data_IF_425944709561
#
_entry.id   IF_425944709561
#
_cell.length_a   1.000
_cell.length_b   1.000
_cell.length_c   1.000
_cell.angle_alpha   90.00
_cell.angle_beta   90.00
_cell.angle_gamma   90.00
#
_symmetry.space_group_name_H-M   'P 1'
#
loop_
_entity.id
_entity.type
_entity.pdbx_description
1 polymer ?
#
# COMPACT_ATOMS: atom_id res chain seq x y z
N UNK A 1 -54.03 45.62 11.23
CA UNK A 1 -52.83 46.32 11.70
C UNK A 1 -52.88 45.54 13.05
N UNK A 2 -51.94 44.81 12.66
CA UNK A 2 -50.57 44.57 13.31
C UNK A 2 -50.58 44.16 14.91
N UNK A 3 -50.25 43.05 14.96
CA UNK A 3 -48.67 42.96 15.63
C UNK A 3 -49.02 41.38 16.06
N UNK A 4 -48.14 40.16 15.21
CA UNK A 4 -47.72 38.98 15.88
C UNK A 4 -46.63 39.22 16.31
N UNK A 5 -46.44 39.05 17.73
CA UNK A 5 -45.10 38.71 18.27
C UNK A 5 -45.01 37.38 19.11
N UNK A 6 -43.98 36.49 18.78
CA UNK A 6 -43.32 35.74 19.29
C UNK A 6 -43.91 34.37 20.41
N UNK A 7 -43.96 33.35 19.94
CA UNK A 7 -43.87 32.18 20.63
C UNK A 7 -42.71 31.69 20.65
N UNK A 8 -41.99 30.54 21.17
CA UNK A 8 -41.09 29.17 21.13
C UNK A 8 -39.93 29.97 22.09
N UNK A 9 -39.81 29.70 23.41
CA UNK A 9 -38.77 29.32 24.44
C UNK A 9 -38.31 27.62 23.99
N UNK A 10 -37.14 26.99 24.30
CA UNK A 10 -36.67 26.03 24.21
C UNK A 10 -35.94 25.07 22.73
N UNK A 11 -34.69 25.50 22.79
CA UNK A 11 -33.97 24.45 21.45
C UNK A 11 -32.49 24.58 22.90
N UNK A 12 -32.95 23.06 23.25
CA UNK A 12 -31.76 22.70 23.93
C UNK A 12 -30.43 23.06 22.99
N UNK A 13 -29.33 23.03 23.45
CA UNK A 13 -27.92 23.19 23.22
C UNK A 13 -27.38 21.40 23.38
N UNK A 14 -27.80 20.39 23.04
CA UNK A 14 -26.96 19.56 23.02
C UNK A 14 -26.43 19.60 21.51
N UNK A 15 -24.92 20.02 21.27
CA UNK A 15 -23.80 20.25 20.30
C UNK A 15 -23.32 18.64 20.77
N UNK A 16 -24.20 17.48 19.82
CA UNK A 16 -23.44 16.36 19.41
C UNK A 16 -21.76 16.62 18.40
N UNK A 17 -20.91 16.56 19.41
CA UNK A 17 -20.00 16.55 19.16
C UNK A 17 -19.86 15.38 18.71
N UNK A 18 -19.81 14.46 17.72
CA UNK A 18 -19.48 13.65 16.26
C UNK A 18 -18.00 14.35 16.01
N UNK A 19 -17.73 13.48 16.95
CA UNK A 19 -16.16 13.06 16.53
C UNK A 19 -16.39 11.78 15.89
N UNK A 20 -16.45 11.80 14.58
CA UNK A 20 -16.96 10.64 13.80
C UNK A 20 -14.81 10.05 14.01
N UNK A 21 -14.78 9.36 14.68
CA UNK A 21 -13.84 8.43 14.75
C UNK A 21 -14.11 6.70 14.09
N UNK A 22 -13.71 6.77 12.19
CA UNK A 22 -14.33 5.51 11.77
C UNK A 22 -13.35 4.97 11.91
N UNK A 23 -12.80 4.12 12.99
CA UNK A 23 -11.67 2.99 13.14
C UNK A 23 -12.61 1.55 14.15
N UNK A 24 -13.00 2.21 15.39
CA UNK A 24 -13.82 1.37 16.23
C UNK A 24 -14.32 0.47 16.05
N UNK A 25 -14.86 0.54 14.68
CA UNK A 25 -15.99 -0.42 14.43
C UNK A 25 -15.87 -1.38 12.91
N UNK A 26 -14.38 -1.33 12.87
CA UNK A 26 -14.37 -2.31 11.29
C UNK A 26 -13.87 -3.60 11.64
N UNK A 27 -13.43 -4.28 12.80
CA UNK A 27 -12.80 -4.99 13.28
C UNK A 27 -13.88 -6.60 13.47
N UNK A 28 -15.26 -5.83 13.88
CA UNK A 28 -16.15 -6.63 14.36
C UNK A 28 -16.92 -6.97 12.72
N UNK A 29 -16.90 -5.74 11.81
CA UNK A 29 -17.79 -6.31 10.57
C UNK A 29 -17.27 -6.61 8.97
N UNK A 30 -15.59 -6.89 9.24
CA UNK A 30 -15.08 -7.39 7.79
C UNK A 30 -16.25 -8.78 7.35
N UNK A 31 -16.77 -8.71 6.24
CA UNK A 31 -17.61 -10.18 6.24
C UNK A 31 -17.11 -11.22 5.69
N UNK A 32 -15.47 -10.44 5.26
CA UNK A 32 -14.39 -12.15 4.65
C UNK A 32 -13.38 -12.29 5.52
N UNK A 33 -13.53 -11.76 6.66
CA UNK A 33 -12.60 -12.42 8.08
C UNK A 33 -12.12 -14.32 7.75
N UNK A 34 -13.00 -14.86 7.64
CA UNK A 34 -12.89 -16.01 7.58
C UNK A 34 -12.23 -16.42 6.31
N UNK A 35 -12.36 -15.41 5.49
CA UNK A 35 -12.08 -15.82 3.75
C UNK A 35 -9.78 -15.69 3.70
N UNK A 36 -10.21 -14.73 4.35
CA UNK A 36 -8.84 -13.84 4.79
C UNK A 36 -7.64 -15.01 5.64
N UNK A 37 -8.19 -15.24 6.87
CA UNK A 37 -7.82 -16.93 7.67
C UNK A 37 -7.47 -17.59 7.02
N UNK A 38 -8.47 -18.33 6.11
CA UNK A 38 -8.21 -19.58 5.10
C UNK A 38 -7.07 -19.16 4.08
N UNK A 39 -6.83 -18.08 3.68
CA UNK A 39 -6.09 -17.47 3.01
C UNK A 39 -4.62 -17.65 3.41
N UNK A 40 -4.38 -16.76 4.63
CA UNK A 40 -3.54 -16.36 5.53
C UNK A 40 -3.07 -18.78 5.98
N UNK A 41 -3.76 -19.08 6.22
CA UNK A 41 -3.17 -20.50 6.99
C UNK A 41 -2.76 -21.41 5.03
N UNK A 42 -3.57 -21.19 4.23
CA UNK A 42 -2.62 -21.88 2.88
C UNK A 42 -1.35 -21.38 2.43
N UNK A 43 -1.01 -19.53 3.13
CA UNK A 43 0.30 -19.37 2.93
C UNK A 43 1.42 -19.61 4.02
N UNK A 44 1.22 -19.88 5.30
CA UNK A 44 1.77 -20.11 6.47
C UNK A 44 2.07 -21.91 6.30
N UNK A 45 0.79 -22.40 5.84
CA UNK A 45 1.32 -23.82 6.19
C UNK A 45 2.04 -24.52 5.05
N UNK A 46 2.13 -23.57 3.78
CA UNK A 46 2.36 -24.04 2.16
C UNK A 46 3.87 -24.08 1.94
N UNK A 47 4.77 -23.58 2.69
CA UNK A 47 5.91 -23.49 2.61
C UNK A 47 6.98 -24.53 2.40
N UNK A 48 6.98 -25.16 2.98
CA UNK A 48 7.25 -26.86 2.86
C UNK A 48 7.68 -27.34 1.22
N UNK A 49 7.04 -26.73 0.71
CA UNK A 49 6.66 -26.43 -1.02
C UNK A 49 7.17 -25.93 -1.80
N UNK A 50 7.99 -25.11 -1.13
CA UNK A 50 8.49 -24.05 -2.07
C UNK A 50 10.39 -23.97 -1.98
N UNK A 51 10.98 -23.71 -2.99
CA UNK A 51 12.38 -23.85 -2.91
C UNK A 51 13.01 -22.28 -2.06
N UNK A 52 13.65 -22.26 -1.58
CA UNK A 52 14.31 -21.09 -0.61
C UNK A 52 14.79 -19.74 -1.20
N UNK A 53 14.74 -19.76 -2.59
CA UNK A 53 14.43 -18.56 -2.79
C UNK A 53 13.24 -17.98 -3.02
N UNK A 54 12.60 -18.49 -3.11
CA UNK A 54 10.46 -18.13 -3.40
C UNK A 54 9.84 -18.25 -1.72
N UNK A 55 10.05 -19.12 -1.07
CA UNK A 55 9.88 -18.83 1.16
C UNK A 55 10.30 -17.69 1.00
N UNK A 56 11.11 -16.80 0.72
CA UNK A 56 11.73 -15.85 1.63
C UNK A 56 10.51 -14.52 0.94
N UNK A 57 9.60 -14.78 -0.07
CA UNK A 57 8.76 -13.87 -0.57
C UNK A 57 7.02 -13.78 0.16
N UNK A 58 6.98 -14.79 0.79
CA UNK A 58 5.61 -15.28 1.08
C UNK A 58 5.48 -15.10 2.34
N UNK A 59 4.55 -14.89 3.75
CA UNK A 59 4.94 -15.46 4.89
C UNK A 59 4.34 -14.49 5.69
N UNK A 60 5.16 -12.90 5.68
CA UNK A 60 5.00 -12.00 6.42
C UNK A 60 3.68 -11.45 6.60
N UNK A 61 3.11 -10.94 5.49
CA UNK A 61 1.87 -10.49 5.01
C UNK A 61 0.74 -11.27 5.97
N UNK A 62 0.33 -12.92 5.35
CA UNK A 62 -0.19 -13.94 5.94
C UNK A 62 0.06 -13.81 7.77
N UNK A 63 1.01 -13.88 8.06
CA UNK A 63 1.04 -13.68 9.32
C UNK A 63 0.79 -12.45 10.53
N UNK A 64 1.08 -11.27 9.86
CA UNK A 64 0.09 -10.13 10.40
C UNK A 64 -1.01 -9.89 10.32
N UNK A 65 -1.36 -10.08 8.68
CA UNK A 65 -3.53 -11.05 9.15
C UNK A 65 -3.36 -11.95 9.80
N UNK A 66 -3.49 -13.05 10.10
CA UNK A 66 -3.08 -13.63 10.80
C UNK A 66 -3.44 -13.15 12.49
N UNK A 67 -2.83 -12.21 12.76
CA UNK A 67 -1.96 -11.92 13.95
C UNK A 67 -3.77 -11.11 14.04
N UNK A 68 -4.01 -10.23 13.50
CA UNK A 68 -5.08 -9.17 13.67
C UNK A 68 -6.44 -9.79 13.49
N UNK A 69 -6.59 -10.28 12.33
CA UNK A 69 -8.08 -11.11 12.36
C UNK A 69 -8.49 -12.07 12.96
N UNK A 70 -7.36 -13.07 13.51
CA UNK A 70 -7.61 -14.01 14.58
C UNK A 70 -7.48 -13.65 16.16
N UNK A 71 -7.01 -12.38 15.93
CA UNK A 71 -7.02 -11.85 17.77
C UNK A 71 -5.71 -12.86 18.62
N UNK A 72 -4.60 -13.05 17.75
CA UNK A 72 -3.73 -13.99 18.98
C UNK A 72 -3.28 -13.64 19.97
N UNK A 73 -3.13 -14.89 21.16
CA UNK A 73 -2.65 -14.00 22.14
C UNK A 73 -0.97 -14.18 22.15
N UNK A 74 -0.55 -13.10 22.86
CA UNK A 74 1.12 -13.26 22.80
C UNK A 74 1.72 -13.98 22.62
N UNK A 75 1.54 -15.54 23.27
CA UNK A 75 2.16 -16.75 23.07
C UNK A 75 1.83 -17.01 21.73
N UNK A 76 1.09 -17.49 21.49
CA UNK A 76 0.61 -18.04 19.92
C UNK A 76 1.28 -16.74 19.12
N UNK A 77 1.30 -15.31 19.31
CA UNK A 77 1.92 -14.69 18.06
C UNK A 77 3.55 -14.46 17.94
N UNK A 78 4.19 -14.78 19.20
CA UNK A 78 5.45 -15.43 19.15
C UNK A 78 6.07 -16.63 18.73
N UNK A 79 5.10 -17.80 18.58
CA UNK A 79 5.30 -18.84 17.97
C UNK A 79 5.02 -18.86 16.88
N UNK A 80 3.97 -17.65 15.96
CA UNK A 80 4.07 -17.59 14.98
C UNK A 80 5.21 -17.00 14.34
N UNK A 81 5.43 -15.81 15.09
CA UNK A 81 6.46 -15.23 14.42
C UNK A 81 8.06 -15.61 14.54
N UNK A 82 8.11 -16.59 15.37
CA UNK A 82 9.54 -17.56 15.36
C UNK A 82 9.82 -18.44 13.71
N UNK A 83 8.27 -18.87 13.71
CA UNK A 83 8.37 -19.86 12.28
C UNK A 83 8.16 -19.25 11.29
N UNK A 84 7.91 -17.88 11.23
CA UNK A 84 8.14 -16.76 9.90
C UNK A 84 9.42 -16.58 9.85
N UNK A 85 10.14 -16.09 10.57
CA UNK A 85 11.32 -16.21 10.55
C UNK A 85 12.33 -17.45 10.15
N UNK A 86 12.14 -18.15 10.83
CA UNK A 86 12.63 -19.90 10.53
C UNK A 86 12.16 -20.23 9.19
N UNK A 87 11.11 -19.81 8.42
CA UNK A 87 10.97 -20.65 7.23
C UNK A 87 11.36 -19.56 6.25
N UNK A 88 11.84 -18.15 6.36
CA UNK A 88 11.98 -16.91 5.74
C UNK A 88 13.15 -16.36 6.26
N UNK A 89 13.84 -17.47 6.22
CA UNK A 89 15.19 -16.35 6.87
C UNK A 89 15.79 -15.28 6.56
N UNK A 90 15.95 -14.95 4.96
CA UNK A 90 16.72 -13.33 4.23
C UNK A 90 15.42 -12.64 4.21
N UNK A 91 13.93 -13.17 4.20
CA UNK A 91 13.09 -12.36 4.01
C UNK A 91 13.00 -10.88 5.17
N UNK A 92 13.26 -9.77 4.51
CA UNK A 92 13.20 -8.73 5.06
C UNK A 92 11.86 -7.72 5.88
N UNK A 93 10.83 -8.34 5.11
CA UNK A 93 9.72 -8.05 5.07
C UNK A 93 9.28 -9.08 6.84
N UNK A 94 10.03 -10.28 7.03
CA UNK A 94 9.78 -11.00 8.22
C UNK A 94 10.18 -10.41 9.25
N UNK A 95 11.53 -9.87 8.78
CA UNK A 95 12.17 -8.99 10.20
C UNK A 95 11.81 -7.81 10.61
N UNK A 96 11.20 -7.32 9.72
CA UNK A 96 10.45 -5.77 10.34
C UNK A 96 9.51 -6.17 10.84
N UNK A 97 8.31 -6.88 10.51
CA UNK A 97 7.36 -7.69 11.13
C UNK A 97 7.46 -7.89 12.45
N UNK A 98 8.44 -8.57 12.97
CA UNK A 98 8.53 -9.10 14.19
C UNK A 98 9.37 -8.30 15.25
N UNK A 99 10.05 -7.23 13.99
CA UNK A 99 10.86 -6.24 15.06
C UNK A 99 9.32 -4.85 15.84
N UNK A 100 8.81 -5.03 14.87
CA UNK A 100 7.25 -4.08 14.82
C UNK A 100 6.92 -4.72 15.53
N UNK A 101 6.08 -5.87 16.02
CA UNK A 101 5.57 -6.29 17.38
C UNK A 101 5.97 -6.08 18.51
N UNK A 102 7.70 -6.44 18.73
CA UNK A 102 7.96 -6.82 19.81
C UNK A 102 8.43 -5.63 19.91
N UNK A 103 8.60 -4.63 19.35
CA UNK A 103 8.77 -3.46 20.18
C UNK A 103 7.52 -2.44 20.39
N UNK A 104 5.98 -2.55 19.48
CA UNK A 104 4.77 -2.45 19.90
C UNK A 104 4.59 -3.26 20.98
N UNK A 105 4.80 -4.45 21.48
CA UNK A 105 4.15 -5.00 22.51
C UNK A 105 4.69 -4.76 23.77
N UNK A 106 5.95 -4.45 23.50
CA UNK A 106 6.67 -4.53 24.95
C UNK A 106 7.52 -3.14 25.30
N UNK A 107 7.57 -2.26 23.91
CA UNK A 107 8.72 -1.48 24.44
C UNK A 107 10.04 -1.57 24.10
N UNK A 108 10.64 -0.16 23.81
CA UNK A 108 12.13 0.02 23.61
C UNK A 108 12.83 -0.49 24.67
N UNK A 109 12.41 0.02 25.75
CA UNK A 109 13.26 -0.20 27.02
C UNK A 109 13.03 -1.67 27.61
N UNK A 110 11.99 -2.27 27.48
CA UNK A 110 11.91 -3.69 27.78
C UNK A 110 12.56 -4.34 26.89
N UNK A 111 12.29 -4.16 25.80
CA UNK A 111 12.61 -5.20 24.97
C UNK A 111 14.52 -4.82 25.23
N UNK A 112 15.40 -3.83 25.29
CA UNK A 112 16.66 -3.71 25.32
C UNK A 112 16.68 -4.53 26.85
N UNK A 113 16.26 -4.43 27.76
CA UNK A 113 16.41 -5.56 28.78
C UNK A 113 16.11 -6.80 28.85
N UNK A 114 15.35 -7.02 27.77
CA UNK A 114 15.03 -8.93 27.40
C UNK A 114 16.20 -9.49 26.87
N UNK A 115 16.50 -8.85 25.74
CA UNK A 115 17.21 -8.91 24.23
C UNK A 115 18.95 -8.89 24.91
N UNK A 116 19.11 -8.54 26.02
CA UNK A 116 20.47 -7.36 25.93
C UNK A 116 20.59 -6.41 25.45
N UNK A 117 22.05 -5.91 25.49
CA UNK A 117 22.28 -5.07 24.77
C UNK A 117 22.76 -4.81 23.18
N UNK A 118 23.53 -6.00 22.98
CA UNK A 118 23.93 -6.00 21.52
C UNK A 118 23.06 -6.59 20.99
N UNK A 119 21.94 -7.50 21.18
CA UNK A 119 21.15 -8.13 20.19
C UNK A 119 20.59 -6.96 19.77
N UNK A 120 20.19 -5.84 21.18
CA UNK A 120 19.23 -4.63 21.31
C UNK A 120 19.74 -3.78 19.91
N UNK A 121 20.76 -3.97 19.95
CA UNK A 121 21.99 -2.84 18.22
C UNK A 121 21.76 -3.66 17.70
N UNK A 122 21.62 -4.82 17.35
CA UNK A 122 21.38 -5.61 15.90
C UNK A 122 20.07 -5.33 15.67
N UNK A 123 19.04 -5.66 16.37
CA UNK A 123 17.54 -5.39 15.66
C UNK A 123 17.27 -3.61 15.62
N UNK A 124 18.24 -3.07 16.33
CA UNK A 124 18.44 -1.48 16.07
C UNK A 124 19.15 -0.68 14.89
N UNK A 125 19.98 -2.02 14.67
CA UNK A 125 20.49 -1.44 13.13
C UNK A 125 19.63 -2.14 11.67
N UNK A 126 18.95 -3.00 12.05
CA UNK A 126 18.34 -3.80 11.18
C UNK A 126 16.53 -2.95 10.81
N UNK A 127 16.44 -2.14 11.76
CA UNK A 127 14.87 -1.36 11.34
C UNK A 127 14.31 -1.00 9.93
N UNK A 128 13.65 -1.24 10.21
CA UNK A 128 12.80 -1.26 8.54
C UNK A 128 11.48 -0.16 9.19
N UNK A 129 10.58 0.23 8.01
CA UNK A 129 9.40 1.09 8.01
C UNK A 129 8.29 1.05 9.39
N UNK A 130 8.27 -0.73 9.41
CA UNK A 130 7.63 -0.83 10.66
C UNK A 130 8.32 -0.96 12.13
N UNK A 131 9.11 -1.25 11.87
CA UNK A 131 9.92 -1.16 13.04
C UNK A 131 9.72 0.26 13.57
N UNK A 132 10.60 0.99 12.50
CA UNK A 132 11.02 2.52 13.08
C UNK A 132 9.33 3.27 13.49
N UNK A 133 8.22 2.64 13.01
CA UNK A 133 6.98 3.25 13.40
C UNK A 133 6.91 2.93 14.77
N UNK A 134 6.73 1.64 15.04
CA UNK A 134 6.48 1.40 16.29
C UNK A 134 7.69 1.87 17.57
N UNK A 135 8.65 2.32 17.04
CA UNK A 135 9.86 2.46 17.86
C UNK A 135 9.30 4.17 18.56
N UNK A 136 9.30 4.67 17.09
CA UNK A 136 8.80 6.09 16.95
C UNK A 136 7.39 6.53 17.97
N UNK A 137 6.49 5.46 17.84
CA UNK A 137 5.14 5.45 18.87
C UNK A 137 5.21 5.23 19.94
N UNK A 138 6.06 4.51 20.48
CA UNK A 138 6.93 4.25 21.95
C UNK A 138 7.62 4.97 22.90
N UNK A 139 7.81 6.36 22.48
CA UNK A 139 8.85 7.18 22.45
C UNK A 139 9.98 7.38 22.27
N UNK A 140 10.25 6.50 21.22
CA UNK A 140 12.13 6.37 21.08
C UNK A 140 12.48 7.51 20.43
N UNK A 141 12.37 8.45 19.73
CA UNK A 141 12.34 9.36 19.14
C UNK A 141 13.55 9.86 19.38
N UNK A 142 13.74 10.30 20.25
CA UNK A 142 15.70 10.48 21.26
C UNK A 142 17.11 9.32 20.59
N UNK A 143 16.23 8.37 21.09
CA UNK A 143 16.70 6.94 20.52
C UNK A 143 17.35 6.75 18.97
N UNK A 144 16.68 6.85 18.57
CA UNK A 144 16.44 6.66 16.71
C UNK A 144 17.27 7.98 16.15
N UNK A 145 17.07 9.14 16.89
CA UNK A 145 17.93 10.50 16.15
C UNK A 145 19.40 10.30 16.68
N UNK A 146 19.15 9.55 17.75
CA UNK A 146 21.11 10.03 18.22
C UNK A 146 21.73 8.68 17.71
N UNK A 147 20.71 7.16 17.47
CA UNK A 147 21.78 6.47 16.82
C UNK A 147 21.93 6.92 15.23
N UNK A 148 20.93 7.92 14.26
CA UNK A 148 21.55 8.23 13.11
C UNK A 148 22.41 9.31 13.05
N UNK A 149 22.42 10.18 14.45
CA UNK A 149 23.52 10.91 14.17
C UNK A 149 25.00 9.98 14.53
N UNK A 150 24.91 8.78 14.91
CA UNK A 150 26.17 8.26 15.07
C UNK A 150 26.72 7.08 13.72
N UNK A 151 25.56 6.70 13.31
CA UNK A 151 25.75 5.51 12.64
C UNK A 151 24.84 6.21 11.19
N UNK A 152 24.78 6.68 10.17
CA UNK A 152 24.08 6.94 8.82
C UNK A 152 23.08 6.04 8.45
N UNK A 153 21.82 6.14 7.99
CA UNK A 153 20.91 5.39 7.62
C UNK A 153 22.07 4.55 6.22
N UNK A 154 21.24 3.20 6.26
CA UNK A 154 21.87 2.45 4.89
C UNK A 154 20.76 2.16 4.06
N UNK A 155 20.49 2.52 3.31
CA UNK A 155 19.44 2.27 2.23
C UNK A 155 19.64 0.41 2.15
N UNK A 156 18.57 -0.10 1.97
CA UNK A 156 18.40 -1.58 1.64
C UNK A 156 18.76 -1.71 -0.30
N UNK A 157 18.06 -0.63 -0.64
CA UNK A 157 18.62 -0.96 -2.36
C UNK A 157 19.66 0.41 -2.55
N UNK A 158 20.40 0.49 -3.47
CA UNK A 158 21.62 1.77 -4.11
C UNK A 158 20.49 2.72 -4.95
N UNK A 159 19.10 2.04 -5.57
CA UNK A 159 18.78 3.03 -6.19
C UNK A 159 18.17 4.37 -5.52
N UNK A 160 18.64 5.51 -5.88
CA UNK A 160 18.68 7.00 -5.43
C UNK A 160 17.02 7.04 -5.74
N UNK A 161 16.60 7.13 -4.02
CA UNK A 161 14.79 7.39 -4.26
C UNK A 161 14.90 8.42 -2.98
N UNK A 162 13.47 9.28 -3.10
CA UNK A 162 13.34 10.16 -1.76
C UNK A 162 13.22 9.60 -0.66
N UNK A 163 12.23 8.18 -0.96
CA UNK A 163 12.25 7.18 0.18
C UNK A 163 13.36 6.14 0.76
N UNK A 164 14.20 6.41 0.31
CA UNK A 164 15.50 5.57 -0.01
C UNK A 164 16.61 6.08 1.36
N UNK A 165 16.18 7.22 1.61
CA UNK A 165 16.98 7.92 2.75
C UNK A 165 16.73 7.77 4.15
N UNK A 166 17.42 8.27 5.60
CA UNK A 166 16.41 8.12 6.69
C UNK A 166 15.39 9.52 6.70
N UNK A 167 15.42 10.45 6.18
CA UNK A 167 14.27 11.51 6.38
C UNK A 167 13.04 10.84 5.48
N UNK A 168 13.39 10.22 4.23
CA UNK A 168 11.84 9.80 3.59
C UNK A 168 11.59 8.51 4.42
N UNK A 169 12.32 8.02 4.57
CA UNK A 169 11.51 6.43 6.10
C UNK A 169 10.78 7.32 6.65
N UNK A 170 11.71 7.65 7.93
CA UNK A 170 10.85 8.70 8.69
C UNK A 170 9.31 8.99 8.65
N UNK A 171 9.73 10.01 7.89
CA UNK A 171 8.34 11.03 7.23
C UNK A 171 6.86 9.18 6.66
N UNK A 172 7.48 8.22 5.65
CA UNK A 172 6.37 7.71 5.61
C UNK A 172 5.73 6.64 6.62
N UNK A 173 6.82 6.51 7.81
CA UNK A 173 6.44 6.01 8.70
C UNK A 173 5.39 6.44 9.71
N UNK A 174 5.50 7.78 9.49
CA UNK A 174 4.36 8.75 10.18
C UNK A 174 3.74 9.40 9.78
N UNK A 175 3.31 9.31 8.23
CA UNK A 175 2.90 10.48 7.70
C UNK A 175 1.70 10.03 7.94
N UNK A 176 0.37 9.39 8.54
CA UNK A 176 -0.53 9.66 8.61
C UNK A 176 -0.93 9.91 10.59
N UNK A 177 0.32 9.95 11.31
CA UNK A 177 0.24 10.77 12.60
C UNK A 177 -0.09 11.95 12.53
N UNK A 178 -0.38 12.98 13.52
CA UNK A 178 -1.01 14.40 14.25
C UNK A 178 0.86 15.31 13.68
N UNK A 179 0.11 16.54 13.26
CA UNK A 179 1.40 16.95 12.72
C UNK A 179 1.96 18.04 14.53
N UNK A 180 1.58 17.48 15.39
CA UNK A 180 2.38 17.71 17.18
C UNK A 180 3.00 16.77 16.89
N UNK A 181 2.91 15.41 16.71
CA UNK A 181 3.14 14.21 16.74
C UNK A 181 4.81 14.31 15.96
N UNK A 182 4.69 15.03 14.43
CA UNK A 182 5.86 15.05 13.59
C UNK A 182 6.67 16.27 14.20
N UNK A 183 6.09 17.45 14.37
CA UNK A 183 7.11 18.60 15.01
C UNK A 183 7.82 18.27 16.23
N UNK A 184 7.39 17.41 17.31
CA UNK A 184 8.30 16.62 18.50
C UNK A 184 9.19 15.77 17.83
N UNK A 185 9.16 15.01 16.55
CA UNK A 185 9.93 14.67 16.00
C UNK A 185 11.42 15.55 15.36
N UNK A 186 10.21 16.71 14.67
CA UNK A 186 11.56 17.69 14.40
C UNK A 186 12.56 18.15 15.29
N UNK A 187 11.72 18.55 16.24
CA UNK A 187 12.58 19.36 17.70
C UNK A 187 13.68 18.29 17.73
N UNK A 188 13.46 16.75 17.74
CA UNK A 188 14.51 15.53 18.27
C UNK A 188 15.22 16.12 17.19
N UNK A 189 15.17 15.88 15.72
CA UNK A 189 15.77 15.74 14.66
C UNK A 189 16.70 16.87 14.82
N UNK A 190 16.52 18.12 15.22
CA UNK A 190 17.32 19.54 15.00
C UNK A 190 18.32 19.38 16.23
N UNK A 191 17.84 18.70 17.20
CA UNK A 191 18.63 18.51 18.79
C UNK A 191 20.10 17.71 18.35
N UNK A 192 19.54 16.61 17.44
CA UNK A 192 21.15 16.44 17.32
C UNK A 192 21.52 16.30 15.61
N UNK A 193 21.16 17.54 15.34
CA UNK A 193 22.43 18.02 14.25
C UNK A 193 21.61 17.60 12.85
N UNK A 194 20.41 16.78 12.78
CA UNK A 194 20.17 15.98 11.51
C UNK A 194 18.66 16.55 10.99
N UNK A 195 19.20 17.95 10.06
CA UNK A 195 18.57 18.79 9.10
C UNK A 195 17.68 18.01 8.18
N UNK A 196 18.46 16.62 7.81
CA UNK A 196 17.45 16.34 6.63
C UNK A 196 16.17 15.63 6.86
N UNK A 197 16.37 14.90 8.08
CA UNK A 197 14.85 14.35 9.10
C UNK A 197 14.17 15.27 8.98
N UNK A 198 14.55 16.48 10.04
CA UNK A 198 13.97 17.27 10.17
C UNK A 198 12.98 17.92 9.14
N UNK A 199 13.82 18.25 7.76
CA UNK A 199 13.20 18.46 6.79
C UNK A 199 12.36 18.08 6.22
N UNK A 200 12.36 17.02 5.89
CA UNK A 200 11.19 15.84 5.72
C UNK A 200 10.33 15.67 6.42
N UNK A 201 10.55 15.27 7.63
CA UNK A 201 9.12 15.34 8.52
C UNK A 201 8.51 16.66 8.60
N UNK A 202 9.04 17.54 8.49
CA UNK A 202 8.48 19.08 8.89
C UNK A 202 7.58 19.05 7.08
N UNK A 203 7.64 18.91 6.22
CA UNK A 203 7.46 18.51 4.74
C UNK A 203 6.11 18.25 5.25
N UNK A 204 6.19 16.62 5.40
CA UNK A 204 5.06 16.05 5.76
C UNK A 204 3.66 16.42 6.65
N UNK A 205 3.80 17.30 7.07
CA UNK A 205 2.54 18.16 7.88
C UNK A 205 1.49 18.22 7.21
N UNK A 206 0.55 17.81 7.49
CA UNK A 206 -0.93 18.42 7.09
C UNK A 206 -0.82 20.21 7.25
N UNK A 207 -0.39 20.71 7.90
CA UNK A 207 -0.18 21.90 8.18
C UNK A 207 0.69 22.24 6.73
N UNK A 208 0.53 23.10 5.87
CA UNK A 208 1.09 23.45 5.07
C UNK A 208 2.61 24.82 5.15
N UNK A 209 2.10 25.45 6.32
CA UNK A 209 3.01 26.20 6.86
C UNK A 209 4.41 25.59 7.78
N UNK A 210 4.15 24.42 8.36
CA UNK A 210 5.14 23.77 8.83
C UNK A 210 6.66 23.96 8.57
N UNK A 211 6.37 24.05 7.21
CA UNK A 211 7.76 23.84 6.49
C UNK A 211 8.66 24.80 6.54
N UNK A 212 7.87 25.93 6.26
CA UNK A 212 8.29 27.52 6.06
C UNK A 212 8.50 27.78 8.18
N UNK A 213 7.80 27.36 8.86
CA UNK A 213 8.37 27.61 10.05
C UNK A 213 9.69 26.90 10.59
N UNK A 214 9.78 25.97 9.68
CA UNK A 214 11.22 24.99 10.25
C UNK A 214 12.46 25.81 9.27
N UNK A 215 12.43 26.20 8.38
CA UNK A 215 13.44 26.87 7.53
C UNK A 215 13.51 28.70 8.11
N UNK A 216 12.43 29.19 8.45
CA UNK A 216 12.85 30.23 9.57
C UNK A 216 13.48 30.07 10.56
N UNK A 217 13.88 28.94 11.17
CA UNK A 217 14.47 28.62 12.51
C UNK A 217 15.99 28.48 12.17
N UNK A 218 16.41 28.51 11.17
CA UNK A 218 17.72 28.20 10.65
C UNK A 218 17.98 26.73 10.61
N UNK A 219 17.07 26.06 10.51
CA UNK A 219 17.88 24.68 10.96
C UNK A 219 18.21 23.71 9.76
N UNK A 220 18.48 24.52 8.31
CA UNK A 220 19.20 23.69 7.21
C UNK A 220 20.71 24.26 7.53
N UNK A 221 21.25 25.20 8.42
CA UNK A 221 22.54 25.28 8.52
C UNK A 221 23.31 24.05 8.75
N UNK A 222 24.16 24.07 7.33
CA UNK A 222 24.94 22.99 7.41
C UNK A 222 24.37 21.54 6.71
N UNK A 223 23.39 21.81 5.98
CA UNK A 223 22.57 20.58 5.22
C UNK A 223 23.73 20.99 3.96
N UNK A 224 24.20 19.58 3.18
CA UNK A 224 24.51 19.31 1.71
C UNK A 224 23.76 19.41 0.44
N UNK A 225 22.55 19.35 1.28
CA UNK A 225 21.13 18.69 0.26
C UNK A 225 20.29 19.59 -0.50
N UNK A 226 19.60 20.16 -0.93
CA UNK A 226 19.02 20.50 -1.78
C UNK A 226 17.31 20.52 -0.64
N UNK A 227 17.16 21.22 0.22
CA UNK A 227 16.28 21.14 0.79
C UNK A 227 15.02 20.75 0.49
N UNK A 228 14.15 22.28 -0.79
CA UNK A 228 13.01 22.18 -1.52
C UNK A 228 13.52 21.12 -2.09
N UNK A 229 14.36 20.24 -2.84
CA UNK A 229 13.50 19.39 -3.64
C UNK A 229 12.90 18.02 -2.79
N UNK A 230 13.32 17.39 -1.44
CA UNK A 230 13.47 16.47 -0.28
C UNK A 230 11.83 17.06 -0.18
N UNK A 231 11.72 18.29 0.68
CA UNK A 231 10.27 18.86 0.67
C UNK A 231 9.12 18.94 -0.12
N UNK A 232 9.34 18.99 -1.57
CA UNK A 232 8.49 18.67 -2.55
C UNK A 232 8.49 17.53 -2.37
N UNK A 233 8.72 15.91 -2.36
CA UNK A 233 8.50 15.03 -2.38
C UNK A 233 7.46 15.08 -0.62
N UNK A 234 7.92 15.19 0.18
CA UNK A 234 7.31 14.71 1.34
C UNK A 234 6.11 15.48 1.60
N UNK A 235 5.77 16.91 0.71
CA UNK A 235 4.90 17.35 0.83
C UNK A 235 3.89 17.03 -0.51
N UNK A 236 4.19 15.92 -1.04
CA UNK A 236 3.49 15.50 -1.93
C UNK A 236 2.59 14.42 -1.87
N UNK A 237 3.36 13.48 -0.76
CA UNK A 237 2.69 12.57 -0.14
C UNK A 237 1.07 12.74 0.72
N UNK A 238 1.67 14.22 1.33
CA UNK A 238 -0.06 14.35 1.95
C UNK A 238 -0.69 15.86 1.13
N UNK A 239 -0.39 15.71 -0.37
CA UNK A 239 -1.40 16.48 -1.20
C UNK A 239 -0.48 18.04 -1.28
N UNK A 240 -0.10 18.51 -0.12
CA UNK A 240 0.37 19.87 -0.39
C UNK A 240 1.16 20.26 -1.76
N UNK A 241 0.52 21.31 -1.79
CA UNK A 241 1.76 22.13 -3.05
C UNK A 241 3.00 22.40 -3.02
N UNK A 242 3.45 22.45 -3.71
CA UNK A 242 5.71 22.80 -4.12
C UNK A 242 5.49 23.83 -2.89
N UNK A 243 6.97 23.68 -2.40
CA UNK A 243 7.71 24.72 -1.63
C UNK A 243 7.81 25.95 -2.70
N UNK A 244 8.17 27.09 -2.45
CA UNK A 244 7.71 28.54 -3.07
C UNK A 244 8.77 28.96 -3.72
N UNK A 245 9.07 29.45 -5.00
CA UNK A 245 10.46 29.10 -5.57
C UNK A 245 10.72 28.29 -7.04
N UNK A 246 10.72 29.23 -7.82
CA UNK A 246 10.67 29.03 -9.72
C UNK A 246 11.52 27.52 -9.60
N UNK A 247 10.50 26.87 -10.50
CA UNK A 247 11.16 25.45 -10.87
C UNK A 247 10.48 25.72 -12.76
N UNK A 248 11.13 25.00 -13.46
CA UNK A 248 10.15 24.69 -14.50
C UNK A 248 8.91 24.15 -14.56
N UNK A 249 8.24 24.24 -15.90
CA UNK A 249 6.78 23.59 -15.86
C UNK A 249 6.86 22.02 -15.29
N UNK A 250 7.65 21.43 -16.15
CA UNK A 250 8.38 19.90 -15.60
C UNK A 250 8.42 19.26 -13.91
N UNK A 251 8.77 20.46 -13.60
CA UNK A 251 8.74 20.00 -11.92
C UNK A 251 7.57 20.54 -11.80
N UNK A 252 6.74 21.51 -11.70
CA UNK A 252 4.93 21.37 -11.28
C UNK A 252 4.46 20.51 -11.66
N UNK A 253 4.67 19.85 -12.87
CA UNK A 253 4.47 18.75 -13.22
C UNK A 253 4.36 17.23 -12.85
N UNK A 254 5.86 17.03 -12.71
CA UNK A 254 6.18 16.18 -11.56
C UNK A 254 5.85 16.21 -9.99
N UNK A 255 5.60 17.07 -9.72
CA UNK A 255 5.12 17.20 -8.53
C UNK A 255 3.42 16.74 -8.40
N UNK A 256 2.63 17.44 -9.13
CA UNK A 256 1.47 17.07 -9.46
C UNK A 256 1.06 15.26 -9.55
N UNK A 257 2.15 14.51 -10.33
CA UNK A 257 2.52 13.25 -10.46
C UNK A 257 2.49 12.76 -9.14
N UNK A 258 3.37 13.06 -8.83
CA UNK A 258 3.99 12.26 -7.43
C UNK A 258 2.80 12.25 -6.36
N UNK A 259 1.98 13.73 -6.17
CA UNK A 259 0.75 13.59 -5.60
C UNK A 259 -0.04 12.58 -6.22
N UNK A 260 -0.18 12.61 -7.48
CA UNK A 260 -1.29 11.50 -7.95
C UNK A 260 -0.39 10.18 -7.50
N UNK A 261 0.49 9.66 -7.74
CA UNK A 261 1.10 8.49 -7.09
C UNK A 261 0.90 7.86 -5.72
N UNK A 262 0.88 9.40 -4.79
CA UNK A 262 0.58 9.02 -3.77
C UNK A 262 -0.83 8.98 -2.99
N UNK A 263 -1.35 9.22 -3.97
CA UNK A 263 -3.06 8.84 -3.49
C UNK A 263 -3.75 7.69 -4.41
N UNK A 264 -2.61 7.36 -5.20
CA UNK A 264 -3.35 5.92 -5.78
C UNK A 264 -3.28 4.12 -4.68
N UNK A 265 -3.80 3.75 -4.77
CA UNK A 265 -4.20 2.57 -3.91
C UNK A 265 -2.77 1.47 -4.58
N UNK A 266 -2.17 1.12 -3.19
CA UNK A 266 -0.97 -0.25 -3.52
C UNK A 266 0.09 -0.20 -4.71
N UNK A 267 -0.19 0.57 -5.87
CA UNK A 267 1.14 0.58 -6.62
C UNK A 267 0.38 1.60 -8.10
N UNK A 268 1.38 2.75 -8.32
CA UNK A 268 0.63 3.67 -9.14
C UNK A 268 1.31 3.23 -10.65
N UNK A 269 0.13 3.82 -11.05
CA UNK A 269 0.39 3.65 -12.85
C UNK A 269 1.34 4.74 -13.41
N UNK A 270 1.05 6.08 -12.87
CA UNK A 270 1.45 7.11 -13.03
C UNK A 270 3.08 7.25 -13.23
N UNK A 271 3.76 6.16 -12.28
CA UNK A 271 5.38 5.83 -12.25
C UNK A 271 5.37 5.27 -13.76
N UNK A 272 5.00 4.92 -14.59
CA UNK A 272 5.38 4.07 -16.32
C UNK A 272 4.77 5.47 -17.35
N UNK A 273 3.79 5.94 -16.70
CA UNK A 273 3.53 7.21 -17.78
C UNK A 273 4.79 8.56 -18.02
N UNK A 274 5.08 8.73 -16.41
CA UNK A 274 6.12 9.42 -16.26
C UNK A 274 7.55 9.03 -17.53
N UNK A 275 7.69 7.89 -17.82
CA UNK A 275 9.11 7.12 -18.63
C UNK A 275 8.84 7.46 -20.16
N UNK A 276 7.18 8.07 -20.43
CA UNK A 276 7.16 8.27 -22.39
C UNK A 276 8.12 9.71 -22.65
N UNK A 277 7.86 9.90 -23.69
CA UNK A 277 8.75 11.08 -24.28
C UNK A 277 8.04 12.34 -23.24
N UNK A 278 6.38 12.41 -23.85
CA UNK A 278 5.34 13.56 -23.00
C UNK A 278 5.33 13.16 -21.99
N UNK A 279 5.56 12.14 -20.96
CA UNK A 279 5.39 12.04 -19.40
C UNK A 279 5.04 12.38 -19.07
N UNK A 280 5.83 13.91 -18.27
CA UNK A 280 5.39 15.18 -17.41
C UNK A 280 4.20 15.58 -18.07
N UNK A 281 3.91 15.55 -18.96
CA UNK A 281 2.35 16.63 -19.57
C UNK A 281 1.39 15.57 -19.00
N UNK A 282 1.31 14.68 -19.44
CA UNK A 282 0.18 13.13 -19.92
C UNK A 282 0.37 12.91 -18.42
N UNK A 283 0.97 12.77 -17.55
CA UNK A 283 1.38 12.29 -16.04
C UNK A 283 0.89 13.44 -14.90
N UNK A 284 0.92 15.07 -15.40
CA UNK A 284 0.53 15.43 -14.56
C UNK A 284 -1.17 15.73 -14.62
N UNK A 285 -2.06 15.61 -16.15
CA UNK A 285 -3.20 15.74 -16.05
C UNK A 285 -4.16 14.86 -15.50
N UNK A 286 -3.40 13.02 -15.55
CA UNK A 286 -3.29 12.02 -14.91
C UNK A 286 -3.58 11.98 -13.70
N UNK A 287 -2.92 12.61 -13.14
CA UNK A 287 -2.53 12.63 -11.51
C UNK A 287 -3.53 13.93 -11.23
N UNK A 288 -3.67 14.83 -11.85
CA UNK A 288 -4.94 16.00 -11.33
C UNK A 288 -6.66 15.10 -11.12
N UNK A 289 -6.47 14.36 -12.83
CA UNK A 289 -7.87 13.83 -12.77
C UNK A 289 -7.94 12.77 -11.34
N UNK A 290 -6.93 11.69 -11.35
CA UNK A 290 -7.04 10.92 -10.53
C UNK A 290 -7.18 11.27 -9.26
N UNK A 291 -6.39 12.22 -8.43
CA UNK A 291 -6.35 12.59 -7.28
C UNK A 291 -7.91 13.46 -6.68
N UNK A 292 -8.58 13.72 -8.01
CA UNK A 292 -10.05 14.26 -7.91
C UNK A 292 -10.99 13.41 -7.53
N UNK A 293 -10.63 12.16 -8.44
CA UNK A 293 -11.29 11.12 -8.37
C UNK A 293 -10.87 10.26 -6.59
N UNK A 294 -9.90 10.22 -6.14
CA UNK A 294 -9.97 9.65 -4.53
C UNK A 294 -10.43 10.39 -3.84
N UNK A 295 -9.90 11.84 -3.80
CA UNK A 295 -10.50 12.72 -3.11
C UNK A 295 -12.10 12.74 -3.02
N UNK A 296 -12.84 12.95 -4.19
CA UNK A 296 -14.50 12.67 -4.18
C UNK A 296 -14.80 11.05 -3.38
N UNK A 297 -13.89 9.86 -3.30
CA UNK A 297 -14.42 8.73 -2.89
C UNK A 297 -14.72 7.93 -4.09
N UNK A 298 -14.41 8.14 -5.55
CA UNK A 298 -15.39 8.02 -6.81
C UNK A 298 -13.64 6.89 -6.25
N UNK A 299 -12.62 6.66 -6.31
CA UNK A 299 -11.47 5.92 -6.14
C UNK A 299 -11.38 5.73 -4.36
N UNK A 300 -11.59 4.16 -4.17
CA UNK A 300 -10.94 3.83 -2.88
C UNK A 300 -9.48 4.06 -2.51
N UNK A 301 -8.82 5.01 -1.89
CA UNK A 301 -7.79 5.17 -1.25
C UNK A 301 -7.07 4.11 -0.73
N UNK A 302 -7.79 2.82 0.01
CA UNK A 302 -7.65 2.05 0.58
C UNK A 302 -7.76 0.65 0.00
N UNK A 303 -8.26 0.97 -1.00
CA UNK A 303 -8.86 0.15 -2.00
C UNK A 303 -7.35 -1.16 -2.94
N UNK A 304 -7.60 -1.69 -4.11
CA UNK A 304 -7.17 -2.33 -4.44
C UNK A 304 -6.52 -1.32 -5.70
N UNK A 305 -5.23 -1.47 -6.36
CA UNK A 305 -4.89 -1.00 -7.44
C UNK A 305 -5.72 -0.90 -8.89
N UNK A 306 -6.53 -2.06 -8.92
CA UNK A 306 -7.03 -2.09 -10.54
C UNK A 306 -8.33 -1.06 -10.48
N UNK A 307 -8.77 -0.80 -9.82
CA UNK A 307 -9.52 0.89 -10.39
C UNK A 307 -8.84 2.06 -10.59
N UNK A 308 -7.73 2.39 -9.78
CA UNK A 308 -7.06 3.10 -9.98
C UNK A 308 -5.61 3.25 -11.47
N UNK A 309 -5.54 1.86 -11.38
CA UNK A 309 -4.48 1.19 -12.44
C UNK A 309 -5.32 1.66 -14.56
N UNK A 310 -6.74 0.84 -14.32
CA UNK A 310 -7.87 1.41 -15.25
C UNK A 310 -7.80 2.93 -15.54
N UNK A 311 -8.43 3.47 -14.86
CA UNK A 311 -8.41 4.61 -14.48
C UNK A 311 -7.52 5.65 -15.10
N UNK A 312 -5.95 5.59 -14.62
CA UNK A 312 -4.88 6.49 -14.91
C UNK A 312 -4.36 5.68 -16.42
N UNK A 313 -5.12 4.22 -16.52
CA UNK A 313 -3.88 4.03 -18.26
C UNK A 313 -5.23 4.73 -19.74
N UNK A 314 -6.85 4.57 -19.03
CA UNK A 314 -7.27 5.13 -20.08
C UNK A 314 -7.38 6.51 -20.06
N UNK A 315 -7.30 7.30 -18.94
CA UNK A 315 -6.97 8.56 -19.29
C UNK A 315 -5.67 8.82 -20.30
N UNK A 316 -5.17 8.28 -19.92
CA UNK A 316 -3.47 8.09 -20.60
C UNK A 316 -3.74 8.08 -22.51
N UNK A 317 -4.39 6.77 -22.74
CA UNK A 317 -5.15 6.33 -24.16
C UNK A 317 -5.49 7.73 -24.50
N UNK A 318 -6.34 8.50 -24.00
CA UNK A 318 -7.47 9.66 -24.17
C UNK A 318 -6.53 10.57 -24.46
N UNK A 319 -5.51 10.35 -24.25
CA UNK A 319 -4.43 11.80 -24.05
C UNK A 319 -3.29 11.36 -24.94
N UNK A 320 -2.62 10.61 -25.55
CA UNK A 320 -1.59 10.00 -26.17
C UNK A 320 -2.09 9.12 -27.15
N UNK A 321 -3.12 8.11 -27.12
CA UNK A 321 -2.75 6.99 -27.77
C UNK A 321 -2.55 5.90 -27.16
N UNK A 322 -3.08 4.73 -27.54
CA UNK A 322 -2.36 3.63 -27.46
C UNK A 322 -0.97 3.31 -27.54
N UNK A 323 -0.86 3.78 -28.80
CA UNK A 323 0.51 3.55 -29.53
C UNK A 323 1.72 4.33 -28.47
N UNK A 324 1.37 5.54 -27.94
CA UNK A 324 2.52 6.11 -27.26
C UNK A 324 2.31 5.29 -25.96
N UNK A 325 2.00 4.49 -25.61
CA UNK A 325 2.10 3.53 -24.40
C UNK A 325 2.46 2.22 -24.74
N UNK A 326 2.76 1.73 -25.53
CA UNK A 326 3.09 0.42 -26.22
C UNK A 326 4.83 0.42 -25.20
N UNK A 327 5.69 0.72 -25.29
CA UNK A 327 6.84 0.64 -24.63
C UNK A 327 6.81 0.62 -23.67
N UNK A 328 6.09 0.99 -23.05
CA UNK A 328 5.80 1.12 -21.21
C UNK A 328 4.95 -0.35 -20.84
N UNK A 329 4.28 -0.44 -21.97
CA UNK A 329 3.51 -2.17 -21.92
C UNK A 329 4.25 -3.04 -21.81
N UNK A 330 5.57 -3.10 -22.19
CA UNK A 330 6.88 -4.13 -22.53
C UNK A 330 7.47 -3.98 -20.90
N UNK A 331 7.25 -3.37 -20.02
CA UNK A 331 8.23 -3.24 -19.21
C UNK A 331 7.85 -4.20 -18.49
N UNK A 332 8.65 -5.17 -17.54
CA UNK A 332 8.31 -6.22 -16.89
C UNK A 332 7.18 -5.86 -15.60
N UNK A 333 6.81 -6.41 -14.88
CA UNK A 333 5.86 -6.13 -14.14
C UNK A 333 6.85 -6.59 -12.37
N UNK A 334 6.90 -5.89 -11.60
CA UNK A 334 8.17 -6.47 -10.44
C UNK A 334 6.92 -6.98 -9.47
N UNK A 335 5.71 -6.40 -9.34
CA UNK A 335 4.78 -6.93 -8.09
C UNK A 335 4.51 -8.10 -8.08
N UNK A 336 3.88 -8.66 -7.30
CA UNK A 336 3.61 -10.52 -6.54
C UNK A 336 2.17 -10.87 -7.09
N UNK A 337 1.57 -9.86 -7.20
CA UNK A 337 0.01 -10.23 -8.22
C UNK A 337 0.18 -10.75 -9.36
N UNK A 338 -1.11 -11.62 -9.07
CA UNK A 338 -1.40 -12.50 -10.25
C UNK A 338 -0.70 -13.80 -10.84
N UNK A 339 -1.15 -14.58 -10.75
CA UNK A 339 -0.72 -16.12 -11.78
C UNK A 339 0.09 -16.37 -12.70
N UNK A 340 1.36 -15.99 -12.42
CA UNK A 340 2.29 -16.30 -13.14
C UNK A 340 2.34 -16.89 -14.54
N UNK A 341 2.12 -17.10 -16.02
CA UNK A 341 2.50 -18.16 -16.72
C UNK A 341 3.50 -18.14 -17.87
N UNK A 342 4.59 -16.93 -17.68
CA UNK A 342 5.20 -16.76 -18.39
C UNK A 342 6.43 -16.21 -17.52
N UNK A 343 7.50 -16.20 -17.76
CA UNK A 343 8.90 -16.46 -17.47
C UNK A 343 9.20 -14.34 -17.18
N UNK A 344 8.52 -13.91 -18.49
CA UNK A 344 8.61 -12.22 -18.59
C UNK A 344 6.87 -11.91 -18.35
N UNK A 345 6.41 -11.02 -17.18
CA UNK A 345 4.86 -10.70 -16.87
C UNK A 345 5.27 -9.24 -17.06
N UNK A 346 4.31 -8.29 -17.79
CA UNK A 346 4.61 -7.08 -18.32
C UNK A 346 3.63 -6.53 -18.11
N UNK A 347 3.56 -4.89 -17.58
CA UNK A 347 2.52 -4.04 -17.42
C UNK A 347 1.41 -4.61 -18.04
N UNK A 348 1.79 -4.50 -19.98
CA UNK A 348 0.70 -4.77 -20.28
C UNK A 348 -0.22 -6.29 -20.28
N UNK A 349 0.70 -7.10 -19.54
CA UNK A 349 -0.16 -8.45 -19.28
C UNK A 349 -1.41 -8.28 -17.50
N UNK A 350 -0.90 -7.09 -16.82
CA UNK A 350 -1.77 -6.87 -16.11
C UNK A 350 -2.76 -5.74 -16.72
N UNK A 351 -2.48 -4.81 -17.52
CA UNK A 351 -3.76 -4.10 -17.78
C UNK A 351 -4.79 -5.45 -19.12
N UNK A 352 -4.45 -5.87 -19.80
CA UNK A 352 -4.64 -7.28 -20.13
C UNK A 352 -6.34 -7.74 -19.41
N UNK A 353 -5.37 -8.22 -18.19
CA UNK A 353 -6.27 -8.95 -17.65
C UNK A 353 -7.15 -7.86 -16.47
N UNK A 354 -6.67 -6.71 -16.17
CA UNK A 354 -7.47 -5.71 -15.45
C UNK A 354 -8.87 -5.25 -16.52
N UNK A 355 -8.58 -5.09 -17.90
CA UNK A 355 -9.75 -5.15 -19.25
C UNK A 355 -10.29 -6.13 -19.27
N UNK A 356 -10.08 -7.12 -19.03
CA UNK A 356 -10.82 -8.47 -19.14
C UNK A 356 -11.87 -8.78 -18.43
N UNK A 357 -10.92 -8.64 -17.11
CA UNK A 357 -12.28 -8.09 -15.38
C UNK A 357 -13.19 -7.23 -15.83
N UNK A 358 -12.91 -5.96 -15.90
CA UNK A 358 -14.03 -5.26 -15.92
C UNK A 358 -14.40 -5.01 -17.02
N UNK A 359 -14.43 -5.86 -18.20
CA UNK A 359 -15.67 -6.22 -19.09
C UNK A 359 -16.40 -7.38 -18.63
N UNK A 360 -15.80 -8.28 -18.17
CA UNK A 360 -16.54 -10.03 -18.06
C UNK A 360 -17.34 -9.38 -16.38
N UNK A 361 -17.12 -8.41 -15.42
CA UNK A 361 -17.46 -8.13 -14.38
C UNK A 361 -19.42 -7.97 -14.21
N UNK A 362 -19.62 -7.26 -14.89
CA UNK A 362 -21.59 -6.77 -15.06
C UNK A 362 -21.60 -8.28 -15.74
N UNK A 363 -21.34 -9.52 -16.50
CA UNK A 363 -21.99 -10.69 -17.17
C UNK A 363 -21.07 -11.64 -15.89
N UNK A 364 -20.92 -11.77 -15.08
CA UNK A 364 -20.34 -12.45 -13.86
C UNK A 364 -20.99 -12.65 -12.68
N UNK A 365 -21.19 -11.40 -12.54
CA UNK A 365 -22.54 -11.07 -10.95
C UNK A 365 -23.70 -10.97 -11.55
N UNK A 366 -24.56 -11.45 -12.82
CA UNK A 366 -25.95 -11.21 -13.95
C UNK A 366 -26.21 -9.87 -13.86
N UNK A 367 -25.77 -8.87 -13.70
CA UNK A 367 -26.37 -7.77 -14.04
C UNK A 367 -26.68 -7.70 -15.93
N UNK A 368 -26.19 -8.43 -16.21
CA UNK A 368 -26.29 -8.61 -17.56
C UNK A 368 -26.35 -9.98 -18.67
N UNK A 369 -27.21 -10.60 -18.98
CA UNK A 369 -27.13 -11.88 -19.76
C UNK A 369 -26.17 -12.32 -20.87
N UNK A 370 -26.06 -11.04 -21.85
CA UNK A 370 -24.85 -10.94 -22.80
C UNK A 370 -23.95 -11.20 -22.18
N UNK A 371 -23.10 -11.86 -23.06
CA UNK A 371 -21.53 -11.88 -22.83
C UNK A 371 -21.09 -10.36 -23.59
N UNK A 372 -19.88 -9.87 -23.03
CA UNK A 372 -19.39 -8.84 -23.65
C UNK A 372 -18.87 -9.00 -25.16
N UNK A 373 -18.77 -8.00 -26.02
CA UNK A 373 -17.83 -8.53 -27.31
C UNK A 373 -16.19 -8.07 -26.51
N UNK A 374 -15.08 -8.50 -26.91
CA UNK A 374 -13.70 -8.11 -26.73
C UNK A 374 -13.52 -6.70 -26.92
N UNK A 375 -12.96 -6.40 -25.55
CA UNK A 375 -12.30 -4.86 -25.39
C UNK A 375 -11.71 -4.72 -26.65
N UNK A 376 -12.11 -3.15 -27.34
CA UNK A 376 -11.03 -2.76 -28.41
C UNK A 376 -9.68 -2.42 -27.86
N UNK A 377 -8.94 -2.44 -26.69
CA UNK A 377 -7.93 -1.64 -25.80
C UNK A 377 -7.09 -3.38 -25.55
N UNK A 378 -7.67 -4.19 -25.19
CA UNK A 378 -7.14 -5.09 -25.16
C UNK A 378 -6.44 -6.01 -26.14
N UNK A 379 -5.07 -6.37 -25.80
CA UNK A 379 -3.64 -6.78 -26.82
C UNK A 379 -4.52 -8.36 -27.05
N UNK A 380 -3.78 -8.45 -28.38
CA UNK A 380 -3.99 -9.75 -29.08
C UNK A 380 -3.15 -11.02 -28.46
N UNK A 381 -2.36 -10.57 -27.12
CA UNK A 381 -1.95 -11.93 -26.38
C UNK A 381 -3.44 -12.48 -25.31
N UNK A 382 -3.97 -11.64 -25.04
CA UNK A 382 -5.27 -12.66 -23.87
C UNK A 382 -6.48 -13.56 -25.09
N UNK A 383 -6.51 -14.58 -24.71
CA UNK A 383 -7.51 -15.83 -24.98
C UNK A 383 -8.65 -15.19 -24.54
N UNK A 384 -9.43 -14.08 -25.91
CA UNK A 384 -10.73 -13.69 -24.90
C UNK A 384 -11.86 -14.77 -25.15
N UNK A 385 -11.73 -15.99 -26.42
CA UNK A 385 -12.69 -17.10 -26.02
C UNK A 385 -12.44 -17.76 -24.51
N UNK A 386 -11.10 -17.83 -24.53
CA UNK A 386 -10.98 -18.50 -23.18
C UNK A 386 -11.49 -17.83 -21.99
N UNK A 387 -11.04 -16.77 -21.37
CA UNK A 387 -11.83 -15.64 -20.91
C UNK A 387 -13.18 -15.71 -20.58
N UNK A 388 -14.01 -15.96 -21.85
CA UNK A 388 -15.39 -15.86 -21.89
C UNK A 388 -16.34 -17.41 -21.32
N UNK A 389 -14.93 -18.30 -21.63
CA UNK A 389 -15.48 -19.87 -21.33
C UNK A 389 -15.37 -19.74 -19.75
N UNK A 390 -14.62 -19.12 -19.18
CA UNK A 390 -13.99 -18.69 -18.05
C UNK A 390 -14.83 -18.28 -16.93
N UNK A 391 -15.49 -17.26 -17.37
CA UNK A 391 -16.44 -16.51 -17.18
C UNK A 391 -18.11 -17.30 -16.74
N UNK A 392 -18.39 -17.98 -18.46
CA UNK A 392 -19.50 -18.69 -17.78
C UNK A 392 -19.64 -19.67 -16.85
N UNK A 393 -18.36 -20.39 -16.45
CA UNK A 393 -17.94 -21.25 -15.53
C UNK A 393 -17.94 -20.63 -14.30
N UNK A 394 -18.00 -19.43 -13.96
CA UNK A 394 -17.81 -18.47 -12.75
C UNK A 394 -19.11 -18.06 -12.65
N UNK A 395 -20.14 -17.62 -13.78
CA UNK A 395 -21.52 -17.28 -13.62
C UNK A 395 -22.82 -18.33 -13.18
N UNK A 396 -22.05 -19.71 -13.51
CA UNK A 396 -23.03 -20.44 -13.49
C UNK A 396 -22.55 -22.15 -12.28
N UNK A 397 -21.43 -21.71 -11.52
CA UNK A 397 -20.80 -22.26 -9.95
C UNK A 397 -19.97 -23.81 -10.88
N UNK A 398 -19.43 -23.60 -12.40
CA UNK A 398 -19.03 -24.74 -12.65
C UNK A 398 -17.42 -25.06 -12.62
N UNK A 399 -16.97 -24.13 -11.74
CA UNK A 399 -15.45 -24.28 -11.59
C UNK A 399 -15.14 -25.63 -10.91
N UNK A 400 -13.86 -26.30 -11.33
CA UNK A 400 -13.97 -27.67 -11.08
C UNK A 400 -12.46 -28.10 -10.49
N UNK A 401 -11.62 -29.03 -9.89
CA UNK A 401 -10.32 -29.25 -9.55
C UNK A 401 -9.30 -29.27 -10.34
N UNK A 402 -9.93 -29.88 -12.42
CA UNK A 402 -9.21 -29.64 -13.15
C UNK A 402 -8.91 -28.21 -13.66
N UNK A 403 -9.59 -27.19 -13.41
CA UNK A 403 -9.09 -25.58 -13.75
C UNK A 403 -8.30 -25.09 -12.44
N UNK A 404 -8.57 -25.76 -11.93
CA UNK A 404 -7.76 -25.18 -10.54
C UNK A 404 -6.51 -26.04 -10.81
N UNK A 405 -5.92 -26.95 -11.67
CA UNK A 405 -4.46 -27.86 -11.66
C UNK A 405 -4.00 -26.71 -12.89
N UNK A 406 -4.76 -26.17 -14.08
CA UNK A 406 -3.73 -25.73 -14.61
C UNK A 406 -3.78 -24.22 -14.59
N UNK A 407 -2.53 -23.83 -14.82
CA UNK A 407 -2.11 -22.09 -14.27
C UNK A 407 -2.82 -21.61 -15.11
N UNK A 408 -2.89 -21.68 -15.86
CA UNK A 408 -3.42 -20.17 -16.76
C UNK A 408 -5.31 -20.32 -16.57
N UNK A 409 -6.33 -20.83 -16.67
CA UNK A 409 -7.29 -21.05 -15.75
C UNK A 409 -7.65 -20.74 -14.50
N UNK A 410 -6.49 -21.45 -13.23
CA UNK A 410 -6.39 -21.12 -12.35
C UNK A 410 -6.46 -19.47 -12.27
N UNK A 411 -5.43 -18.36 -12.84
CA UNK A 411 -5.32 -17.18 -12.54
C UNK A 411 -7.04 -16.58 -13.31
N UNK A 412 -7.13 -17.15 -14.22
CA UNK A 412 -8.29 -16.19 -14.61
C UNK A 412 -9.17 -16.63 -13.97
N UNK A 413 -9.83 -17.70 -13.25
CA UNK A 413 -10.90 -18.47 -12.50
C UNK A 413 -10.81 -17.41 -11.37
N UNK A 414 -9.70 -17.25 -10.31
CA UNK A 414 -9.75 -16.76 -9.54
C UNK A 414 -9.63 -14.54 -9.48
N UNK A 415 -9.40 -14.26 -10.93
CA UNK A 415 -10.13 -12.64 -10.68
C UNK A 415 -11.02 -12.73 -10.65
N UNK A 416 -11.70 -13.47 -11.84
CA UNK A 416 -13.40 -13.68 -11.78
C UNK A 416 -14.22 -14.05 -10.67
N UNK A 417 -13.66 -14.79 -10.17
CA UNK A 417 -14.11 -15.27 -8.72
C UNK A 417 -14.58 -14.13 -7.84
N UNK A 418 -13.12 -13.47 -7.74
CA UNK A 418 -12.89 -12.05 -6.50
C UNK A 418 -13.83 -10.99 -7.49
N UNK A 419 -13.73 -10.70 -9.10
CA UNK A 419 -14.57 -9.57 -9.46
C UNK A 419 -15.97 -10.05 -9.26
N UNK A 420 -16.38 -11.62 -9.38
CA UNK A 420 -18.07 -12.12 -9.17
C UNK A 420 -18.44 -11.07 -7.43
N UNK A 421 -17.47 -11.10 -6.70
CA UNK A 421 -17.54 -11.05 -5.00
C UNK A 421 -17.90 -12.03 -4.43
N UNK A 422 -17.67 -13.38 -4.69
CA UNK A 422 -17.63 -14.44 -3.99
C UNK A 422 -16.92 -14.72 -3.67
N UNK A 423 -16.27 -14.35 -2.24
CA UNK A 423 -14.89 -14.63 -1.35
C UNK A 423 -14.76 -16.29 -0.51
N UNK A 424 -16.54 -17.29 -1.04
CA UNK A 424 -16.37 -18.33 -0.08
C UNK A 424 -16.23 -19.71 -1.10
N UNK A 425 -16.77 -19.07 -2.50
CA UNK A 425 -16.19 -19.66 -3.95
C UNK A 425 -14.93 -19.42 -4.31
N UNK A 426 -14.17 -18.32 -4.02
CA UNK A 426 -12.74 -17.86 -4.52
C UNK A 426 -11.77 -19.04 -3.63
N UNK A 427 -12.41 -19.09 -2.46
CA UNK A 427 -10.87 -19.76 -1.15
C UNK A 427 -11.22 -21.81 -1.42
N UNK A 428 -12.63 -21.68 -1.77
CA UNK A 428 -12.67 -22.98 -2.08
C UNK A 428 -12.14 -24.05 -3.34
N UNK A 429 -12.20 -23.04 -4.14
CA UNK A 429 -11.40 -23.43 -5.39
C UNK A 429 -10.14 -23.22 -5.27
N UNK A 430 -9.44 -22.28 -4.76
CA UNK A 430 -7.89 -21.82 -4.58
C UNK A 430 -7.43 -23.14 -3.50
N UNK A 431 -8.71 -23.92 -2.89
CA UNK A 431 -7.87 -24.89 -2.36
C UNK A 431 -7.99 -26.59 -2.51
N UNK A 432 -8.48 -26.23 -3.74
CA UNK A 432 -8.61 -27.55 -4.64
C UNK A 432 -7.16 -27.17 -5.97
N UNK A 433 -6.46 -26.36 -5.75
CA UNK A 433 -5.41 -25.98 -6.37
C UNK A 433 -4.24 -27.54 -5.75
N UNK A 434 -3.25 -27.22 -6.78
CA UNK A 434 -1.89 -28.24 -6.31
C UNK A 434 -1.31 -27.47 -5.47
N UNK A 435 -0.46 -28.05 -4.48
CA UNK A 435 0.32 -27.09 -3.40
C UNK A 435 1.68 -26.55 -4.23
N UNK A 436 2.42 -25.24 -4.15
CA UNK A 436 3.20 -24.99 -5.15
C UNK A 436 3.11 -23.00 -4.81
N UNK A 437 3.93 -22.58 -5.59
CA UNK A 437 3.88 -21.53 -5.60
C UNK A 437 2.84 -21.12 -5.96
N UNK A 438 2.45 -20.90 -7.34
CA UNK A 438 0.75 -20.50 -7.36
C UNK A 438 -0.30 -20.67 -6.29
N UNK A 439 -0.29 -21.30 -5.76
CA UNK A 439 -1.77 -21.64 -4.92
C UNK A 439 -1.35 -20.07 -3.92
N UNK A 440 0.00 -20.42 -3.35
CA UNK A 440 0.50 -19.03 -1.94
C UNK A 440 0.49 -18.02 -2.58
N UNK A 441 0.91 -17.47 -3.94
CA UNK A 441 0.73 -16.17 -4.66
C UNK A 441 -0.27 -15.63 -4.00
N UNK A 442 -1.78 -16.54 -4.92
CA UNK A 442 -3.17 -16.39 -4.93
C UNK A 442 -3.46 -16.01 -3.81
N UNK A 443 -3.22 -17.14 -2.84
CA UNK A 443 -3.76 -17.02 -1.31
C UNK A 443 -3.44 -15.45 -0.95
N UNK A 444 -1.78 -15.25 -0.73
CA UNK A 444 -1.19 -14.04 -0.49
C UNK A 444 -1.85 -12.63 -0.91
N UNK A 445 -1.81 -12.84 -2.04
CA UNK A 445 -2.38 -11.54 -2.95
C UNK A 445 -4.23 -11.49 -2.58
N UNK A 446 -5.05 -12.21 -2.85
CA UNK A 446 -6.14 -12.25 -2.15
C UNK A 446 -6.59 -12.07 -1.08
N UNK A 447 -6.03 -12.77 0.09
CA UNK A 447 -5.67 -12.13 1.43
C UNK A 447 -5.72 -10.50 1.75
N UNK A 448 -4.82 -9.97 0.70
CA UNK A 448 -4.47 -8.58 1.02
C UNK A 448 -5.35 -7.62 0.25
N UNK A 449 -6.23 -8.31 -1.09
CA UNK A 449 -7.22 -7.23 -1.40
C UNK A 449 -8.33 -7.47 -0.73
N UNK A 450 -8.85 -8.54 0.22
CA UNK A 450 -10.27 -8.63 1.10
C UNK A 450 -9.88 -7.76 2.08
N UNK A 451 -8.53 -7.99 2.39
CA UNK A 451 -8.37 -6.41 3.80
C UNK A 451 -8.26 -5.68 3.49
N UNK A 452 -7.99 -5.15 2.17
CA UNK A 452 -8.08 -3.95 1.73
C UNK A 452 -9.67 -3.45 1.17
N UNK A 453 -10.68 -4.37 1.09
CA UNK A 453 -11.90 -3.61 1.20
C UNK A 453 -12.73 -4.22 2.66
N UNK A 454 -12.11 -4.26 3.45
CA UNK A 454 -12.67 -4.50 4.94
C UNK A 454 -11.76 -3.53 5.97
N UNK A 455 -11.17 -4.15 6.13
CA UNK A 455 -10.46 -2.87 7.61
C UNK A 455 -8.75 -2.66 7.11
N UNK A 456 -8.60 -2.80 5.94
CA UNK A 456 -7.13 -2.34 5.54
C UNK A 456 -6.07 -2.22 6.27
N UNK A 457 -5.90 -3.10 7.12
CA UNK A 457 -5.04 -3.05 7.86
C UNK A 457 -3.16 -2.99 7.61
N UNK A 458 -3.15 -3.24 6.20
CA UNK A 458 -1.95 -3.43 5.26
C UNK A 458 -1.72 -1.78 4.77
N UNK A 459 -3.20 -1.44 4.47
CA UNK A 459 -3.13 -0.08 3.66
C UNK A 459 -2.36 1.28 4.45
N UNK A 460 -1.72 1.63 3.46
CA UNK A 460 -0.78 3.30 4.02
C UNK A 460 -1.13 4.30 3.04
N UNK A 461 -0.82 5.64 4.20
CA UNK A 461 -1.15 7.02 3.08
C UNK A 461 -0.05 6.87 2.14
N UNK A 462 -0.04 7.23 0.96
CA UNK A 462 1.36 7.25 0.42
C UNK A 462 2.10 5.61 -0.08
N UNK A 463 1.44 4.80 -0.10
CA UNK A 463 2.06 3.40 0.11
C UNK A 463 2.88 3.40 -1.45
N UNK A 464 1.64 3.38 -2.76
CA UNK A 464 2.29 3.59 -4.08
C UNK A 464 3.68 3.96 -4.39
N UNK A 465 3.40 5.03 -3.66
CA UNK A 465 4.53 6.85 -3.61
C UNK A 465 6.31 6.13 -3.02
N UNK A 466 5.70 5.47 -1.73
CA UNK A 466 6.52 5.49 -0.86
C UNK A 466 7.24 3.63 -0.83
N UNK A 467 6.73 3.22 -1.02
CA UNK A 467 6.92 1.69 -0.30
C UNK A 467 6.32 0.36 -1.80
N UNK A 468 6.40 1.06 -2.62
CA UNK A 468 6.06 0.33 -4.59
C UNK A 468 5.34 -0.84 -3.63
N UNK A 469 3.98 -0.37 -3.20
CA UNK A 469 3.14 -1.50 -2.78
C UNK A 469 3.52 -3.07 -1.84
N UNK A 470 4.63 -2.68 -0.55
CA UNK A 470 5.32 -3.19 0.26
C UNK A 470 4.12 -2.83 1.55
N UNK A 471 3.73 -3.24 2.57
CA UNK A 471 3.05 -2.98 3.68
C UNK A 471 3.37 -2.18 4.99
N UNK A 472 3.29 -1.74 5.77
CA UNK A 472 3.52 -1.42 6.71
C UNK A 472 3.03 -2.30 7.79
N UNK A 473 3.61 -2.71 8.95
CA UNK A 473 2.91 -3.57 9.71
C UNK A 473 2.84 -3.30 11.15
N UNK A 474 1.41 -3.02 11.16
CA UNK A 474 1.08 -1.16 12.07
C UNK A 474 0.23 -2.16 13.08
N UNK A 475 0.62 -1.91 14.42
CA UNK A 475 -0.08 -2.81 15.69
C UNK A 475 -0.49 -1.46 16.68
N UNK A 476 -0.60 -0.57 16.29
CA UNK A 476 -0.66 0.46 16.83
C UNK A 476 -2.36 1.02 16.27
N UNK A 477 -2.88 0.18 15.51
CA UNK A 477 -4.11 1.04 15.08
C UNK A 477 -5.07 -0.41 15.51
N UNK A 478 -6.02 -0.23 16.11
CA UNK A 478 -6.92 -1.41 16.13
C UNK A 478 -7.97 -1.71 15.33
#
# INVERSE_FOLDING_TARGET
>A
MTMLRRVTGFFSLLLLSCLAAPALAADKSCPQRETILAFSDIVLDGHDALTPSVADRFGPEAAYLKIRYAGLGDDETRILLATVLKRSPKSQAANDLVSAWYLHRLGHKALRGAAGAEKFDEIMSGLRISGIRALLLDGGEDLLMKRFAAFPFVPLDSTAGPFTNAGGVISASIVDQSDEFKERLVRAAEANGLPDIANYVAASENDPAAWDRFIQRGSTKGSKLRPEFNADFARAMVGQPRVKGGGSPEKAQLHSNVIGTSFEPEQSFLEHILMLESGFEIGDLVAQQLTQQVKSGAINRSGTMDVAWLFSYRAAVKLAGRPALEEDLTRAYSGDRYVRTSDVFTIGDVMDRLLAVAALQPYVIGKTDAMPSKPEDLSDKIDWPRWTEMATKVRDGAVSPILAADLETFGIVTELLFAKGDPEALQAFVRQAPSGEARLSVANDFAMRLDRACAAYLYHPGEAFTLSGRPIFKFDTE
#
